data_IF_588199174348
#
_entry.id   IF_588199174348
#
_cell.length_a   1.000
_cell.length_b   1.000
_cell.length_c   1.000
_cell.angle_alpha   90.00
_cell.angle_beta   90.00
_cell.angle_gamma   90.00
#
_symmetry.space_group_name_H-M   'P 1'
#
loop_
_entity.id
_entity.type
_entity.pdbx_description
1 polymer ?
#
# COMPACT_ATOMS: atom_id res chain seq x y z
N UNK A 1 -57.38 -38.01 40.68
CA UNK A 1 -57.50 -37.06 39.35
C UNK A 1 -55.38 -36.69 38.48
N UNK A 2 -55.21 -36.81 37.80
CA UNK A 2 -54.12 -36.51 36.53
C UNK A 2 -53.06 -36.00 37.57
N UNK A 3 -51.75 -36.52 38.02
CA UNK A 3 -50.51 -35.90 37.44
C UNK A 3 -49.69 -35.74 36.38
N UNK A 4 -49.25 -34.49 36.21
CA UNK A 4 -48.60 -34.08 34.99
C UNK A 4 -47.02 -33.91 35.35
N UNK A 5 -46.37 -34.73 34.44
CA UNK A 5 -44.80 -34.66 34.17
C UNK A 5 -44.59 -34.49 32.97
N UNK A 6 -43.14 -34.22 32.36
CA UNK A 6 -42.82 -33.30 31.79
C UNK A 6 -42.52 -32.77 30.13
N UNK A 7 -41.53 -32.21 29.50
CA UNK A 7 -41.21 -31.75 28.25
C UNK A 7 -41.67 -31.00 27.79
N UNK A 8 -41.08 -29.45 27.57
CA UNK A 8 -40.75 -29.32 26.08
C UNK A 8 -39.42 -28.80 26.34
N UNK A 9 -38.41 -29.21 26.29
CA UNK A 9 -37.10 -28.10 26.16
C UNK A 9 -37.00 -28.40 24.96
N UNK A 10 -35.95 -27.50 23.94
CA UNK A 10 -36.13 -26.72 22.95
C UNK A 10 -36.93 -26.38 22.05
N UNK A 11 -36.16 -25.18 21.50
CA UNK A 11 -36.66 -24.07 20.59
C UNK A 11 -35.56 -23.20 20.71
N UNK A 12 -34.66 -23.31 20.10
CA UNK A 12 -33.44 -22.66 18.64
C UNK A 12 -33.06 -22.02 19.45
N UNK A 13 -32.10 -21.56 19.71
CA UNK A 13 -30.30 -22.61 18.55
C UNK A 13 -30.56 -21.83 17.05
N UNK A 14 -29.90 -20.66 17.48
CA UNK A 14 -29.35 -20.34 16.27
C UNK A 14 -29.72 -18.31 16.02
N UNK A 15 -28.43 -17.61 16.83
CA UNK A 15 -28.10 -16.38 16.33
C UNK A 15 -26.81 -16.09 16.34
N UNK A 16 -25.90 -17.41 16.63
CA UNK A 16 -24.66 -17.05 16.35
C UNK A 16 -23.97 -17.53 14.74
N UNK A 17 -24.40 -17.87 14.05
CA UNK A 17 -23.83 -17.92 12.25
C UNK A 17 -24.43 -16.53 11.81
N UNK A 18 -23.10 -16.12 11.45
CA UNK A 18 -22.51 -14.59 10.28
C UNK A 18 -23.51 -13.62 10.28
N UNK A 19 -23.88 -12.41 11.28
CA UNK A 19 -22.95 -11.27 10.83
C UNK A 19 -21.53 -11.32 10.35
N UNK A 20 -21.36 -11.11 9.45
CA UNK A 20 -20.04 -10.40 9.14
C UNK A 20 -19.72 -9.06 9.35
N UNK A 21 -18.90 -8.92 10.36
CA UNK A 21 -19.23 -7.84 11.25
C UNK A 21 -18.36 -7.20 9.78
N UNK A 22 -19.39 -5.71 9.52
CA UNK A 22 -18.89 -4.56 8.09
C UNK A 22 -17.55 -4.84 8.41
N UNK A 23 -16.47 -4.30 9.34
CA UNK A 23 -15.24 -4.34 9.35
C UNK A 23 -14.53 -5.69 8.59
N UNK A 24 -15.02 -6.74 8.58
CA UNK A 24 -14.22 -7.88 8.20
C UNK A 24 -13.95 -7.83 7.00
N UNK A 25 -15.39 -7.15 6.23
CA UNK A 25 -15.62 -6.98 4.82
C UNK A 25 -15.09 -5.97 4.00
N UNK A 26 -14.63 -5.47 4.38
CA UNK A 26 -14.34 -3.89 4.95
C UNK A 26 -12.45 -4.27 4.15
N UNK A 27 -11.59 -4.64 5.30
CA UNK A 27 -10.68 -5.22 5.54
C UNK A 27 -10.42 -6.26 4.45
N UNK A 28 -11.43 -7.58 4.03
CA UNK A 28 -10.76 -8.02 2.60
C UNK A 28 -10.92 -7.36 1.55
N UNK A 29 -11.93 -6.64 0.78
CA UNK A 29 -11.86 -5.79 0.01
C UNK A 29 -10.48 -4.42 0.03
N UNK A 30 -10.05 -4.41 1.16
CA UNK A 30 -8.99 -3.13 1.20
C UNK A 30 -7.61 -4.57 0.96
N UNK A 31 -7.24 -5.10 1.78
CA UNK A 31 -6.21 -6.53 1.36
C UNK A 31 -6.32 -6.70 -0.71
N UNK A 32 -7.38 -7.28 -0.80
CA UNK A 32 -8.03 -7.22 -2.35
C UNK A 32 -7.47 -6.39 -2.99
N UNK A 33 -7.80 -4.93 -2.75
CA UNK A 33 -7.60 -3.53 -4.15
C UNK A 33 -5.96 -3.59 -3.29
N UNK A 34 -5.69 -3.72 -2.50
CA UNK A 34 -4.04 -3.30 -2.11
C UNK A 34 -3.22 -3.98 -2.76
N UNK A 35 -3.81 -6.07 -2.92
CA UNK A 35 -2.88 -7.17 -3.88
C UNK A 35 -3.18 -6.77 -5.19
N UNK A 36 -4.18 -6.32 -5.33
CA UNK A 36 -4.53 -5.93 -6.88
C UNK A 36 -3.46 -4.89 -7.11
N UNK A 37 -3.31 -3.67 -6.61
CA UNK A 37 -2.15 -2.72 -7.19
C UNK A 37 -1.20 -3.21 -6.78
N UNK A 38 -0.17 -3.73 -6.14
CA UNK A 38 0.86 -4.59 -5.96
C UNK A 38 1.24 -5.12 -6.91
N UNK A 39 0.57 -6.11 -6.89
CA UNK A 39 0.78 -7.22 -8.40
C UNK A 39 1.20 -6.57 -9.43
N UNK A 40 -0.03 -5.47 -10.09
CA UNK A 40 0.69 -4.65 -11.17
C UNK A 40 1.35 -3.89 -11.02
N UNK A 41 2.07 -3.29 -10.15
CA UNK A 41 3.70 -2.19 -10.04
C UNK A 41 4.15 -3.31 -10.50
N UNK A 42 4.41 -4.26 -9.37
CA UNK A 42 5.41 -5.58 -9.62
C UNK A 42 5.34 -6.05 -11.34
N UNK A 43 4.44 -6.55 -11.67
CA UNK A 43 4.61 -6.38 -13.71
C UNK A 43 4.99 -5.26 -14.30
N UNK A 44 4.44 -3.94 -13.78
CA UNK A 44 5.43 -3.01 -14.52
C UNK A 44 6.83 -3.34 -14.54
N UNK A 45 7.30 -3.00 -12.86
CA UNK A 45 8.98 -2.99 -12.77
C UNK A 45 9.38 -4.10 -13.66
N UNK A 46 8.85 -5.48 -13.55
CA UNK A 46 9.08 -6.82 -13.95
C UNK A 46 9.08 -6.83 -15.91
N UNK A 47 8.30 -5.87 -16.13
CA UNK A 47 8.23 -5.43 -17.79
C UNK A 47 9.43 -3.66 -18.21
N UNK A 48 10.12 -3.11 -17.31
CA UNK A 48 10.85 -2.11 -17.39
C UNK A 48 11.97 -2.89 -17.13
N UNK A 49 12.30 -3.93 -16.79
CA UNK A 49 13.72 -4.82 -16.67
C UNK A 49 13.92 -5.66 -18.46
N UNK A 50 13.02 -6.07 -18.78
CA UNK A 50 12.82 -6.94 -19.93
C UNK A 50 12.86 -5.56 -21.13
N UNK A 51 12.54 -4.36 -20.37
CA UNK A 51 13.10 -3.76 -21.96
C UNK A 51 13.72 -2.61 -21.63
N UNK A 52 15.18 -3.09 -20.75
CA UNK A 52 15.89 -2.01 -20.30
C UNK A 52 17.00 -1.56 -21.79
N UNK A 53 16.72 -2.26 -22.39
CA UNK A 53 17.33 -1.81 -23.69
C UNK A 53 16.64 -0.77 -24.56
N UNK A 54 15.19 -0.47 -24.29
CA UNK A 54 14.18 0.23 -24.79
C UNK A 54 14.80 1.48 -24.74
N UNK A 55 14.47 2.82 -25.89
CA UNK A 55 14.81 4.03 -25.32
C UNK A 55 13.95 5.00 -24.48
N UNK A 56 12.69 3.94 -24.21
CA UNK A 56 12.05 4.26 -23.01
C UNK A 56 12.19 3.28 -21.78
N UNK A 57 12.85 2.75 -21.00
CA UNK A 57 12.06 1.88 -20.14
C UNK A 57 11.24 1.65 -18.99
N UNK A 58 11.01 2.78 -18.88
CA UNK A 58 10.50 3.80 -17.57
C UNK A 58 8.99 3.44 -18.31
N UNK A 59 8.42 3.67 -19.29
CA UNK A 59 7.11 4.04 -19.80
C UNK A 59 6.39 3.15 -19.48
N UNK A 60 6.14 1.43 -18.63
CA UNK A 60 5.55 0.70 -17.94
C UNK A 60 4.89 1.59 -16.68
N UNK A 61 5.76 2.30 -15.93
CA UNK A 61 5.00 2.98 -14.66
C UNK A 61 5.02 3.85 -14.58
N UNK A 62 4.99 4.63 -15.79
CA UNK A 62 4.61 6.75 -15.96
C UNK A 62 3.12 6.49 -15.97
N UNK A 63 2.55 5.33 -15.44
CA UNK A 63 0.69 5.65 -15.57
C UNK A 63 -0.10 5.05 -14.05
N UNK A 64 0.86 4.46 -13.03
CA UNK A 64 0.65 3.88 -11.76
C UNK A 64 0.10 4.92 -11.06
N UNK A 65 0.64 6.18 -10.61
CA UNK A 65 -0.04 7.14 -10.36
C UNK A 65 -0.89 7.55 -10.63
N UNK A 66 -1.71 7.63 -11.69
CA UNK A 66 -2.84 7.70 -12.42
C UNK A 66 -3.95 7.30 -12.06
N UNK A 67 -3.53 5.82 -12.00
CA UNK A 67 -4.64 4.50 -12.02
C UNK A 67 -4.98 4.64 -10.08
N UNK A 68 -3.81 4.48 -9.44
CA UNK A 68 -4.03 4.03 -7.99
C UNK A 68 -3.67 4.63 -7.11
N UNK A 69 -3.36 6.55 -6.91
CA UNK A 69 -2.84 7.33 -6.55
C UNK A 69 -4.12 8.19 -6.40
N UNK A 70 -4.66 8.38 -5.18
CA UNK A 70 -5.94 9.66 -4.66
C UNK A 70 -5.64 10.78 -5.80
N UNK A 71 -6.56 11.78 -5.86
CA UNK A 71 -6.40 12.94 -6.57
C UNK A 71 -5.46 13.86 -6.02
N UNK A 72 -5.79 13.64 -4.21
CA UNK A 72 -5.06 14.71 -3.66
C UNK A 72 -3.35 14.08 -3.95
N UNK A 73 -3.01 12.98 -3.71
CA UNK A 73 -1.65 12.47 -3.91
C UNK A 73 -1.00 13.36 -5.60
N UNK A 74 -2.00 12.49 -6.59
CA UNK A 74 -1.51 13.11 -7.86
C UNK A 74 -1.71 14.80 -8.00
N UNK A 75 -2.16 16.03 -7.57
CA UNK A 75 -2.25 17.13 -7.37
C UNK A 75 -0.93 17.48 -6.77
N UNK A 76 -0.59 16.71 -5.45
CA UNK A 76 0.67 17.05 -5.05
C UNK A 76 1.83 16.62 -5.53
N UNK A 77 1.56 15.86 -5.97
CA UNK A 77 2.72 15.31 -7.17
C UNK A 77 2.97 16.09 -8.16
N UNK A 78 2.06 16.52 -9.26
CA UNK A 78 2.61 17.24 -10.21
C UNK A 78 2.91 18.69 -9.73
N UNK A 79 2.28 19.53 -7.96
CA UNK A 79 2.68 20.85 -7.80
C UNK A 79 4.63 20.49 -7.69
N UNK A 80 5.01 19.55 -7.59
CA UNK A 80 6.11 19.17 -6.86
C UNK A 80 7.20 19.12 -7.80
N UNK A 81 6.89 18.00 -9.15
CA UNK A 81 7.40 18.04 -10.39
C UNK A 81 7.42 19.39 -11.29
N UNK A 82 6.61 19.99 -11.17
CA UNK A 82 6.62 21.59 -11.38
C UNK A 82 7.49 22.44 -10.97
N UNK A 83 7.99 22.24 -9.50
CA UNK A 83 8.69 23.15 -8.84
C UNK A 83 10.05 22.28 -9.66
N UNK A 84 10.32 21.14 -9.17
CA UNK A 84 11.93 20.74 -9.87
C UNK A 84 11.96 20.94 -11.07
N UNK A 85 10.81 21.07 -11.86
CA UNK A 85 11.32 20.81 -13.51
C UNK A 85 12.09 22.87 -13.82
N UNK A 86 10.96 23.61 -13.02
CA UNK A 86 11.35 25.40 -12.85
C UNK A 86 12.81 25.43 -11.77
N UNK A 87 12.95 24.86 -10.83
CA UNK A 87 14.57 24.92 -10.15
C UNK A 87 15.96 24.08 -10.76
N UNK A 88 15.34 23.01 -11.52
CA UNK A 88 16.44 22.14 -11.94
C UNK A 88 17.09 21.31 -10.91
N UNK A 89 16.57 21.30 -9.83
CA UNK A 89 16.27 20.46 -8.53
C UNK A 89 16.05 18.88 -8.91
N UNK A 90 16.29 18.20 -7.18
CA UNK A 90 15.88 17.04 -7.43
C UNK A 90 15.01 16.75 -6.74
N UNK A 91 13.76 15.84 -6.04
CA UNK A 91 12.95 15.65 -4.93
C UNK A 91 13.20 14.17 -4.61
N UNK A 92 12.70 13.26 -5.54
CA UNK A 92 12.79 12.12 -5.24
C UNK A 92 14.23 11.46 -5.30
N UNK A 93 14.63 11.34 -4.41
CA UNK A 93 15.99 10.33 -4.50
C UNK A 93 15.38 8.44 -4.60
N UNK A 94 14.52 8.19 -4.73
CA UNK A 94 14.39 7.06 -4.02
C UNK A 94 12.94 6.83 -5.05
N UNK A 95 12.88 5.73 -5.89
CA UNK A 95 10.97 5.14 -6.02
C UNK A 95 10.57 4.94 -4.77
N UNK A 96 9.40 5.83 -4.61
CA UNK A 96 7.91 6.03 -3.59
C UNK A 96 7.40 4.03 -3.64
N UNK A 97 7.34 3.57 -5.16
CA UNK A 97 6.38 2.87 -4.47
C UNK A 97 7.23 1.62 -4.22
N UNK A 98 8.29 1.30 -4.37
CA UNK A 98 9.32 0.35 -3.84
C UNK A 98 10.44 0.64 -2.50
N UNK A 99 10.42 1.67 -2.33
CA UNK A 99 11.41 2.45 -1.68
C UNK A 99 12.89 2.25 -1.59
N UNK A 100 13.25 2.09 -2.85
CA UNK A 100 14.55 1.80 -2.93
C UNK A 100 15.06 2.79 -4.64
N UNK A 101 16.46 2.76 -4.66
CA UNK A 101 16.69 3.56 -6.19
C UNK A 101 16.61 2.47 -7.06
N UNK A 102 17.10 1.20 -7.23
CA UNK A 102 16.95 -0.01 -8.26
C UNK A 102 16.30 -0.64 -8.06
N UNK A 103 15.19 -1.18 -9.38
CA UNK A 103 14.61 -2.10 -8.51
C UNK A 103 14.62 -3.68 -8.86
N UNK A 104 15.68 -4.11 -9.25
CA UNK A 104 16.06 -5.32 -9.34
C UNK A 104 15.02 -6.47 -10.12
N UNK A 105 15.04 -7.74 -9.09
CA UNK A 105 14.36 -8.56 -9.55
C UNK A 105 12.92 -8.56 -7.74
N UNK A 106 12.91 -7.08 -7.61
CA UNK A 106 11.90 -6.80 -6.71
C UNK A 106 10.41 -7.38 -6.80
N UNK A 107 10.15 -8.21 -5.86
CA UNK A 107 8.77 -9.43 -6.24
C UNK A 107 7.85 -8.74 -4.76
N UNK A 108 6.47 -8.03 -5.08
CA UNK A 108 5.29 -8.29 -4.34
C UNK A 108 5.35 -9.40 -3.08
N UNK A 109 5.10 -9.79 -1.94
CA UNK A 109 4.79 -10.97 -1.40
C UNK A 109 3.84 -11.15 -1.09
N UNK A 110 3.92 -10.33 0.07
CA UNK A 110 2.01 -10.41 0.93
C UNK A 110 2.06 -9.16 1.46
N UNK A 111 0.75 -9.04 2.24
CA UNK A 111 0.18 -8.03 3.13
C UNK A 111 0.68 -8.70 4.50
N UNK A 112 1.34 -7.75 5.21
CA UNK A 112 1.36 -7.74 6.68
C UNK A 112 0.36 -7.74 7.55
N UNK A 113 -0.39 -6.45 7.29
CA UNK A 113 -1.72 -6.39 8.05
C UNK A 113 -2.33 -4.98 7.38
N UNK A 114 -3.56 -4.86 7.99
CA UNK A 114 -4.08 -3.50 7.22
C UNK A 114 -5.03 -3.05 8.74
N UNK A 115 -4.72 -1.78 9.20
CA UNK A 115 -5.49 -1.31 10.12
C UNK A 115 -5.87 0.44 9.81
N UNK A 116 -6.92 0.30 10.77
CA UNK A 116 -7.88 1.66 10.56
C UNK A 116 -7.07 3.10 11.15
N UNK A 117 -7.30 3.94 10.21
CA UNK A 117 -6.33 5.24 10.77
C UNK A 117 -7.19 6.45 11.84
N UNK A 118 -8.38 6.57 12.02
CA UNK A 118 -9.36 7.05 12.55
C UNK A 118 -9.99 8.21 11.85
N UNK A 119 -9.66 8.46 10.39
CA UNK A 119 -10.38 9.22 9.39
C UNK A 119 -11.19 8.99 8.56
N UNK A 120 -11.47 7.30 8.84
CA UNK A 120 -11.81 6.62 7.44
C UNK A 120 -10.82 6.08 6.69
N UNK A 121 -9.32 6.24 6.34
CA UNK A 121 -8.57 6.07 5.87
C UNK A 121 -7.90 4.80 6.61
N UNK A 122 -7.46 3.73 5.90
CA UNK A 122 -6.18 2.26 6.24
C UNK A 122 -4.80 2.77 6.32
N UNK A 123 -3.80 2.19 7.14
CA UNK A 123 -2.65 1.86 6.75
C UNK A 123 -2.20 0.05 6.12
N UNK A 124 -2.26 0.69 5.43
CA UNK A 124 -1.73 -1.26 4.49
C UNK A 124 -0.49 -1.42 4.73
N UNK A 125 0.12 -2.72 5.83
CA UNK A 125 1.71 -2.90 5.49
C UNK A 125 1.86 -3.96 4.36
N UNK A 126 2.84 -3.83 3.67
CA UNK A 126 2.69 -4.90 2.56
C UNK A 126 4.57 -5.45 2.64
N UNK A 127 4.68 -6.75 2.20
CA UNK A 127 6.20 -7.20 2.26
C UNK A 127 6.56 -7.60 0.99
N UNK A 128 7.92 -6.82 0.25
CA UNK A 128 8.66 -6.66 -0.80
C UNK A 128 9.82 -7.54 -0.66
N UNK A 129 9.69 -8.41 -1.83
CA UNK A 129 11.27 -9.13 -1.36
C UNK A 129 12.17 -8.58 -2.48
N UNK A 130 13.11 -7.72 -1.59
CA UNK A 130 14.47 -7.23 -2.32
C UNK A 130 15.51 -8.15 -3.02
N UNK A 131 16.43 -8.24 -4.05
CA UNK A 131 17.31 -8.72 -4.53
C UNK A 131 18.51 -7.86 -4.19
N UNK A 132 19.61 -8.45 -3.49
CA UNK A 132 20.86 -7.36 -3.09
C UNK A 132 21.84 -8.12 -3.77
N UNK A 133 22.53 -7.46 -4.66
CA UNK A 133 23.94 -8.61 -5.60
C UNK A 133 23.61 -7.91 -6.57
N UNK A 134 24.61 -7.50 -7.61
CA UNK A 134 24.93 -7.69 -9.22
C UNK A 134 24.00 -8.85 -9.74
N UNK A 135 23.48 -8.74 -10.92
CA UNK A 135 22.53 -9.83 -11.68
C UNK A 135 23.82 -11.08 -11.45
N UNK A 136 24.96 -11.28 -11.58
CA UNK A 136 26.11 -11.55 -11.98
C UNK A 136 26.52 -12.54 -9.80
N UNK A 137 26.02 -11.64 -9.20
CA UNK A 137 26.30 -12.16 -7.72
C UNK A 137 25.63 -12.11 -6.79
N UNK A 138 24.40 -12.77 -6.86
CA UNK A 138 22.96 -13.32 -5.70
C UNK A 138 23.41 -13.39 -4.64
N UNK A 139 23.45 -12.33 -3.92
CA UNK A 139 24.08 -12.76 -2.31
C UNK A 139 23.06 -13.16 -1.22
N UNK A 140 21.89 -12.53 -1.08
CA UNK A 140 20.53 -12.88 -0.35
C UNK A 140 19.21 -12.14 -1.07
N UNK A 141 18.48 -12.46 -0.46
CA UNK A 141 17.26 -12.23 -0.39
C UNK A 141 17.15 -11.43 0.60
N UNK A 142 16.43 -9.96 0.45
CA UNK A 142 16.43 -9.29 1.66
C UNK A 142 14.76 -8.59 1.32
N UNK A 143 14.06 -8.43 2.58
CA UNK A 143 12.55 -7.87 2.98
C UNK A 143 12.40 -7.07 3.62
N UNK A 144 11.84 -5.71 2.93
CA UNK A 144 11.39 -4.66 3.14
C UNK A 144 9.76 -4.59 3.15
N UNK A 145 9.60 -4.31 3.98
CA UNK A 145 7.81 -3.75 4.53
C UNK A 145 8.05 -2.23 4.19
N UNK A 146 7.02 -1.98 3.54
CA UNK A 146 5.98 -0.56 2.51
C UNK A 146 5.02 -0.39 3.63
N UNK A 147 4.82 0.70 3.98
CA UNK A 147 3.15 0.97 4.46
C UNK A 147 2.77 2.20 2.98
N UNK A 148 1.27 1.97 2.95
CA UNK A 148 0.62 2.70 2.76
C UNK A 148 -0.60 3.32 3.48
N UNK A 149 -0.70 4.63 3.01
CA UNK A 149 -1.95 5.06 3.33
C UNK A 149 -3.42 4.76 2.32
N UNK A 150 -4.48 4.18 2.53
CA UNK A 150 -5.63 4.10 1.55
C UNK A 150 -6.42 4.76 2.17
N UNK A 151 -7.28 5.71 1.05
CA UNK A 151 -8.52 6.51 1.32
C UNK A 151 -9.57 6.02 0.30
N UNK A 152 -10.81 6.20 0.28
CA UNK A 152 -11.94 5.83 -0.87
C UNK A 152 -12.20 6.81 -1.18
N UNK A 153 -12.16 6.70 -2.57
CA UNK A 153 -12.34 7.48 -3.87
C UNK A 153 -13.14 6.58 -4.59
N UNK A 154 -14.34 7.86 -5.19
CA UNK A 154 -15.23 7.40 -6.37
C UNK A 154 -15.62 5.96 -6.11
N UNK A 155 -15.89 5.28 -5.67
CA UNK A 155 -16.07 4.19 -4.68
C UNK A 155 -15.31 2.52 -4.58
N UNK A 156 -14.16 2.98 -5.10
CA UNK A 156 -12.85 2.55 -4.78
C UNK A 156 -11.82 2.98 -3.70
N UNK A 157 -10.61 2.21 -3.39
CA UNK A 157 -9.70 2.51 -2.20
C UNK A 157 -8.40 2.78 -3.03
N UNK A 158 -7.82 3.59 -2.99
CA UNK A 158 -6.31 4.56 -3.79
C UNK A 158 -5.10 5.09 -2.88
N UNK A 159 -4.09 4.80 -2.77
CA UNK A 159 -2.93 5.23 -2.33
C UNK A 159 -3.06 6.47 -2.48
N UNK A 160 -3.15 6.76 -1.02
CA UNK A 160 -3.19 8.86 -0.47
C UNK A 160 -1.70 8.79 -0.27
N UNK A 161 -1.14 8.20 0.30
CA UNK A 161 0.64 8.36 0.53
C UNK A 161 1.24 7.03 1.22
N UNK A 162 2.87 7.39 0.89
CA UNK A 162 3.76 6.71 1.11
C UNK A 162 4.72 6.38 2.48
N UNK A 163 4.69 5.85 3.04
CA UNK A 163 4.95 5.99 4.54
C UNK A 163 6.23 4.97 4.80
N UNK A 164 6.99 5.87 5.24
CA UNK A 164 8.67 5.34 5.02
C UNK A 164 8.90 4.75 6.73
N UNK A 165 9.40 3.29 6.98
CA UNK A 165 10.25 3.29 8.62
C UNK A 165 9.51 2.32 9.14
N UNK A 166 10.17 1.61 10.56
CA UNK A 166 9.55 0.47 11.05
C UNK A 166 8.06 0.79 11.55
N UNK A 167 7.48 -0.08 11.51
CA UNK A 167 6.41 -0.09 12.43
C UNK A 167 6.36 -0.41 14.01
N UNK A 168 7.56 -0.56 14.12
CA UNK A 168 7.97 -1.76 15.34
C UNK A 168 8.00 -0.42 17.00
N UNK A 169 6.51 -0.23 17.33
CA UNK A 169 6.38 1.00 18.79
C UNK A 169 5.43 -0.03 19.13
N UNK A 170 5.83 -0.89 20.13
CA UNK A 170 4.95 -1.80 21.04
C UNK A 170 3.97 -0.86 21.64
N UNK A 171 4.04 0.59 21.98
CA UNK A 171 3.38 2.12 22.08
C UNK A 171 2.29 2.30 21.06
N UNK A 172 2.04 2.00 20.09
CA UNK A 172 1.41 2.33 19.34
C UNK A 172 1.10 3.85 18.87
N UNK A 173 2.50 4.54 18.85
CA UNK A 173 2.47 5.72 17.84
C UNK A 173 3.85 5.30 16.99
N UNK A 174 3.12 5.33 15.28
CA UNK A 174 4.49 5.24 14.52
C UNK A 174 4.49 6.24 14.01
N UNK A 175 6.13 5.95 14.29
CA UNK A 175 7.32 6.88 14.05
C UNK A 175 7.99 6.77 12.44
N UNK A 176 6.35 6.97 11.58
CA UNK A 176 6.90 6.63 9.61
C UNK A 176 6.83 8.29 9.30
N UNK A 177 7.82 8.21 8.33
CA UNK A 177 7.85 9.42 7.57
C UNK A 177 6.86 8.99 6.32
N UNK A 178 6.30 10.44 6.13
CA UNK A 178 5.03 10.47 5.15
C UNK A 178 5.43 11.32 3.76
N UNK A 179 5.50 10.93 2.23
CA UNK A 179 6.54 11.18 0.93
C UNK A 179 5.24 12.27 0.84
N UNK A 180 3.73 12.15 1.16
CA UNK A 180 2.78 13.28 0.80
C UNK A 180 3.76 14.87 1.28
N UNK A 181 3.66 14.25 3.06
CA UNK A 181 4.07 15.35 3.91
C UNK A 181 5.26 15.98 3.63
N UNK A 182 6.67 15.34 3.01
CA UNK A 182 7.68 15.60 2.83
C UNK A 182 7.88 16.59 1.03
N UNK A 183 6.48 15.93 0.45
CA UNK A 183 6.22 16.91 -0.75
C UNK A 183 5.45 18.15 -0.24
N UNK A 184 4.95 18.14 0.67
CA UNK A 184 4.09 19.29 1.13
C UNK A 184 5.39 20.47 1.75
N UNK A 185 5.95 20.12 2.49
CA UNK A 185 6.87 20.81 3.20
C UNK A 185 8.05 21.41 2.03
N UNK A 186 8.52 20.79 0.73
CA UNK A 186 9.17 20.66 -0.13
C UNK A 186 8.82 22.19 -0.95
N UNK A 187 7.67 21.89 -1.38
CA UNK A 187 6.09 22.74 -1.95
C UNK A 187 6.53 24.64 -1.22
N UNK A 188 6.40 24.62 0.34
CA UNK A 188 6.67 25.48 1.18
C UNK A 188 8.09 26.07 1.38
N UNK A 189 9.25 25.60 0.68
CA UNK A 189 10.53 25.96 0.89
C UNK A 189 10.28 27.07 -0.42
N UNK A 190 10.86 28.49 -0.29
CA UNK A 190 10.77 29.45 -1.00
C UNK A 190 11.97 29.20 -2.07
#
# INVERSE_FOLDING_TARGET
MKRSISITMLLVGMLFWGIPTCHSQEYKTIQKRATQIFTNVYKQYALCNKNADSPNPYAPIASLDAQYCSDDWNTTLRAVQKKVEKTDGIFFEADYWIEAQDFGDTKFRKILGVKPMGDGSYLVSLEFRLFEGDAQYRTSDTYQTIHVKLVKERGNWYIDDFLTGDNDDSNGEANMSSWKQEMLDYLSEE
#
